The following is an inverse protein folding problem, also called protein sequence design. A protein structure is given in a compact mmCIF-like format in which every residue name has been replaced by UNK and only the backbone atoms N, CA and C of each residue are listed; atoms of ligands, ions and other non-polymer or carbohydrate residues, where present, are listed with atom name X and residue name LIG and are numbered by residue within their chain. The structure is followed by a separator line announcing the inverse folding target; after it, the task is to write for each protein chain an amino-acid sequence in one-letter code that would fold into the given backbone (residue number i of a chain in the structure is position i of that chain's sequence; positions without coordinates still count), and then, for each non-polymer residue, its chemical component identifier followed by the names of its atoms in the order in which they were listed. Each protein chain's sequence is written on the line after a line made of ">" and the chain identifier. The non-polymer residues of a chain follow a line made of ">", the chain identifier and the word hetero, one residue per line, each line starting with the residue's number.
data_IF_071350713385
#
_entry.id   IF_071350713385
#
_cell.length_a   1.000
_cell.length_b   1.000
_cell.length_c   1.000
_cell.angle_alpha   90.00
_cell.angle_beta   90.00
_cell.angle_gamma   90.00
#
_symmetry.space_group_name_H-M   'P 1'
#
loop_
_entity.id
_entity.type
_entity.pdbx_description
1 polymer ?
#
# COMPACT_ATOMS: atom_id res chain seq x y z
N UNK A 1 20.72 -3.73 10.21
CA UNK A 1 20.30 -3.85 8.64
C UNK A 1 21.02 -3.22 7.43
N UNK A 2 21.44 -3.80 6.62
CA UNK A 2 22.62 -3.07 5.33
C UNK A 2 21.17 -2.03 4.31
N UNK A 3 21.50 -0.85 4.46
CA UNK A 3 20.38 0.24 3.46
C UNK A 3 21.06 0.15 2.31
N UNK A 4 22.11 -0.40 2.07
CA UNK A 4 22.68 0.15 0.97
C UNK A 4 21.70 -0.60 -0.62
N UNK A 5 21.37 -1.87 -0.63
CA UNK A 5 20.37 -2.31 -1.34
C UNK A 5 19.31 -1.36 -1.91
N UNK A 6 18.36 -1.32 -0.90
CA UNK A 6 17.04 -0.60 -0.95
C UNK A 6 17.66 1.14 -1.22
N UNK A 7 18.92 1.74 -1.07
CA UNK A 7 19.09 3.09 -1.47
C UNK A 7 19.46 2.95 -3.48
N UNK A 8 20.27 1.68 -3.16
CA UNK A 8 20.41 1.76 -5.20
C UNK A 8 19.18 1.13 -5.92
N UNK A 9 18.08 0.35 -4.89
CA UNK A 9 17.30 0.15 -6.08
C UNK A 9 16.26 1.69 -6.15
N UNK A 10 16.08 2.28 -4.60
CA UNK A 10 15.08 2.96 -4.39
C UNK A 10 15.10 4.67 -4.27
N UNK A 11 16.39 4.84 -3.91
CA UNK A 11 16.98 5.96 -3.65
C UNK A 11 16.52 6.31 -2.09
N UNK A 12 16.77 7.34 -1.67
CA UNK A 12 16.37 8.02 -0.34
C UNK A 12 15.35 8.40 -0.04
N UNK A 13 14.26 7.42 0.50
CA UNK A 13 12.78 7.81 1.21
C UNK A 13 12.37 8.66 1.80
N UNK A 14 13.11 8.28 3.17
CA UNK A 14 12.85 8.85 4.23
C UNK A 14 13.74 10.83 3.85
N UNK A 15 13.46 11.68 4.10
CA UNK A 15 14.28 12.75 3.81
C UNK A 15 15.44 13.12 4.83
N UNK A 16 16.60 13.31 4.72
CA UNK A 16 17.79 13.72 5.89
C UNK A 16 17.10 15.14 6.39
N UNK A 17 17.36 15.23 7.85
CA UNK A 17 17.04 16.35 8.55
C UNK A 17 18.46 16.86 8.54
N UNK A 18 18.14 17.75 8.20
CA UNK A 18 19.43 18.93 8.01
C UNK A 18 19.27 20.85 8.65
N UNK A 19 20.59 21.05 8.90
CA UNK A 19 20.24 22.46 9.97
C UNK A 19 21.23 23.04 9.15
N UNK A 20 21.33 25.09 9.20
CA UNK A 20 22.08 25.58 8.34
C UNK A 20 23.79 25.41 9.17
N UNK A 21 24.99 25.33 8.58
CA UNK A 21 25.83 25.46 9.56
C UNK A 21 26.69 26.74 9.33
N UNK A 22 25.72 27.54 9.00
CA UNK A 22 26.57 29.39 9.00
C UNK A 22 27.25 29.75 7.67
N UNK A 23 27.33 28.84 6.37
CA UNK A 23 27.70 28.79 5.42
C UNK A 23 26.78 29.15 4.43
N UNK A 24 26.23 29.85 3.48
CA UNK A 24 25.28 30.15 2.70
C UNK A 24 25.53 29.10 1.50
N UNK A 25 24.07 28.03 1.64
CA UNK A 25 23.58 26.77 0.68
C UNK A 25 24.47 25.87 1.17
N UNK A 26 25.08 25.99 2.64
CA UNK A 26 25.67 24.46 2.99
C UNK A 26 24.88 24.23 4.32
N UNK A 27 24.65 22.86 4.67
CA UNK A 27 23.70 22.39 5.65
C UNK A 27 24.77 21.40 6.33
N UNK A 28 24.66 21.03 7.72
CA UNK A 28 25.10 19.76 8.28
C UNK A 28 23.97 18.70 8.62
N UNK A 29 24.28 17.57 8.54
CA UNK A 29 23.28 16.25 8.73
C UNK A 29 23.27 16.17 10.15
N UNK A 30 22.25 16.45 10.47
CA UNK A 30 21.41 16.00 11.89
C UNK A 30 21.21 14.67 12.41
N UNK A 31 20.24 14.42 10.89
CA UNK A 31 19.61 12.73 11.64
C UNK A 31 19.74 12.07 9.66
N UNK A 32 19.79 10.71 9.78
CA UNK A 32 20.12 9.99 8.98
C UNK A 32 21.62 9.72 8.14
N UNK A 33 22.28 10.22 8.51
CA UNK A 33 23.74 9.57 8.67
C UNK A 33 24.01 8.14 7.43
N UNK A 34 23.56 7.15 7.70
CA UNK A 34 23.61 5.87 7.32
C UNK A 34 22.99 6.13 5.62
N UNK A 35 21.62 6.99 5.38
CA UNK A 35 21.17 7.36 4.54
C UNK A 35 21.85 8.14 3.12
N UNK A 36 22.68 8.85 3.97
CA UNK A 36 23.72 9.85 3.46
C UNK A 36 24.18 8.53 3.12
N UNK A 37 25.70 8.50 3.45
CA UNK A 37 26.59 6.91 3.35
C UNK A 37 26.62 6.06 2.14
N UNK A 38 25.04 5.86 2.31
CA UNK A 38 24.39 4.59 1.27
C UNK A 38 23.94 5.12 0.03
N UNK A 39 24.03 6.62 -0.29
CA UNK A 39 23.03 7.33 -1.22
C UNK A 39 24.72 7.88 -1.79
N UNK A 40 26.03 8.55 -1.08
CA UNK A 40 26.97 8.65 -1.63
C UNK A 40 27.39 7.51 -2.05
N UNK A 41 27.56 5.97 -1.70
CA UNK A 41 28.37 5.08 -2.33
C UNK A 41 27.98 4.84 -3.87
N UNK A 42 26.09 4.87 -3.64
CA UNK A 42 25.49 4.63 -4.79
C UNK A 42 26.04 5.57 -5.92
N UNK A 43 26.20 7.01 -5.51
CA UNK A 43 26.86 8.14 -6.30
C UNK A 43 28.22 8.26 -6.56
N UNK A 44 29.06 7.40 -6.27
CA UNK A 44 29.96 7.33 -6.26
C UNK A 44 30.38 6.23 -7.25
N UNK A 45 29.33 4.99 -7.17
CA UNK A 45 29.21 3.91 -8.14
C UNK A 45 28.91 4.09 -9.81
N UNK A 46 27.97 5.07 -9.69
CA UNK A 46 27.40 5.79 -10.98
C UNK A 46 28.37 6.68 -11.43
N UNK A 47 28.93 7.76 -10.92
CA UNK A 47 29.67 8.89 -11.44
C UNK A 47 28.57 9.88 -11.26
N UNK A 48 27.38 10.02 -10.73
CA UNK A 48 26.43 11.45 -10.89
C UNK A 48 25.46 11.03 -9.47
N UNK A 49 25.66 12.63 -8.84
CA UNK A 49 25.41 12.56 -8.00
C UNK A 49 23.90 13.04 -7.75
N UNK A 50 22.94 13.07 -7.65
CA UNK A 50 21.38 12.95 -7.19
C UNK A 50 21.48 13.85 -6.53
N UNK A 51 20.28 14.89 -6.12
CA UNK A 51 20.08 15.85 -5.45
C UNK A 51 18.76 14.69 -4.17
N UNK A 52 19.49 14.89 -2.83
CA UNK A 52 18.79 14.02 -1.83
C UNK A 52 17.95 14.90 -1.33
N UNK A 53 16.59 14.00 -0.90
CA UNK A 53 15.32 15.18 0.05
C UNK A 53 15.97 15.54 1.27
N UNK A 54 16.04 16.58 1.75
CA UNK A 54 16.42 16.97 3.10
C UNK A 54 15.31 17.92 3.45
N UNK A 55 15.12 17.81 4.81
CA UNK A 55 14.11 18.45 5.62
C UNK A 55 15.20 19.41 6.49
N UNK A 56 14.99 20.63 6.38
CA UNK A 56 15.68 22.09 7.01
C UNK A 56 14.88 22.15 8.98
N UNK A 57 16.00 21.60 9.37
CA UNK A 57 15.75 21.74 10.98
C UNK A 57 15.29 23.07 11.16
N UNK A 58 14.19 23.69 11.86
CA UNK A 58 14.34 25.24 12.53
C UNK A 58 15.05 25.00 14.18
N UNK A 59 15.64 26.53 14.50
CA UNK A 59 15.81 26.46 15.46
C UNK A 59 15.04 26.12 16.97
N UNK A 60 15.32 25.01 18.05
CA UNK A 60 15.11 24.82 18.67
C UNK A 60 13.80 23.10 18.52
N UNK A 61 14.23 22.93 17.43
CA UNK A 61 14.00 21.49 16.58
C UNK A 61 14.42 20.57 17.72
N UNK A 62 13.53 19.51 17.92
CA UNK A 62 14.05 18.43 18.68
C UNK A 62 14.22 17.53 17.38
N UNK A 63 15.37 16.73 16.55
CA UNK A 63 15.73 15.90 15.88
C UNK A 63 15.33 14.46 15.92
N UNK A 64 15.12 14.06 16.60
CA UNK A 64 14.25 12.86 17.03
C UNK A 64 13.00 12.99 17.06
N UNK A 65 12.25 13.57 17.25
CA UNK A 65 11.28 13.81 17.25
C UNK A 65 10.48 14.16 15.81
N UNK A 66 11.28 15.18 15.12
CA UNK A 66 11.28 15.02 13.81
C UNK A 66 11.35 14.04 12.86
N UNK A 67 12.20 13.23 13.01
CA UNK A 67 12.97 11.90 12.60
C UNK A 67 11.94 10.97 12.76
N UNK A 68 11.27 10.85 13.59
CA UNK A 68 10.10 9.78 14.07
C UNK A 68 8.65 9.90 13.53
N UNK A 69 8.76 11.70 12.92
CA UNK A 69 7.51 12.08 12.61
C UNK A 69 7.52 11.92 11.45
N UNK A 70 8.42 11.87 10.40
CA UNK A 70 8.73 11.77 9.09
C UNK A 70 8.51 10.35 8.92
N UNK A 71 9.45 9.79 9.29
CA UNK A 71 9.39 8.07 9.29
C UNK A 71 7.37 7.74 9.85
N UNK A 72 6.79 8.01 10.62
CA UNK A 72 5.48 8.33 10.55
C UNK A 72 4.54 8.29 9.52
N UNK A 73 4.84 9.24 9.46
CA UNK A 73 4.09 10.17 7.71
C UNK A 73 4.16 9.62 6.79
N UNK A 74 5.50 8.85 6.61
CA UNK A 74 5.59 8.23 5.10
C UNK A 74 5.06 6.58 5.59
N UNK A 75 4.59 6.03 6.48
CA UNK A 75 4.34 4.90 7.01
C UNK A 75 2.69 4.84 7.33
N UNK A 76 2.50 6.12 6.67
CA UNK A 76 0.77 6.34 7.24
C UNK A 76 0.12 5.79 6.00
N UNK A 77 -0.49 5.10 6.31
CA UNK A 77 -1.83 4.18 5.25
C UNK A 77 -3.14 5.38 5.07
N UNK A 78 -3.62 5.50 3.81
CA UNK A 78 -5.09 5.93 3.72
C UNK A 78 -5.98 5.16 4.41
N UNK A 79 -7.22 5.65 4.93
CA UNK A 79 -8.05 4.66 5.95
C UNK A 79 -8.50 4.03 4.48
N UNK A 80 -8.89 4.50 3.34
CA UNK A 80 -9.44 3.87 2.17
C UNK A 80 -8.93 2.88 1.26
N UNK A 81 -9.52 1.36 1.39
CA UNK A 81 -8.71 0.66 1.29
C UNK A 81 -8.45 0.45 -0.77
N UNK A 82 -9.88 1.06 -0.92
CA UNK A 82 -9.36 1.13 -2.62
C UNK A 82 -8.22 2.50 -3.23
N UNK A 83 -7.88 3.38 -1.93
CA UNK A 83 -6.74 4.32 -2.17
C UNK A 83 -5.41 3.61 -1.75
N UNK A 84 -5.58 3.16 -1.13
CA UNK A 84 -4.70 1.76 -0.13
C UNK A 84 -4.28 1.24 -1.94
N UNK A 85 -5.35 0.61 -2.25
CA UNK A 85 -5.22 -0.56 -3.67
C UNK A 85 -4.26 -0.03 -4.44
N UNK A 86 -4.62 1.38 -5.07
CA UNK A 86 -4.21 2.17 -5.91
C UNK A 86 -2.73 2.59 -5.43
N UNK A 87 -2.50 3.33 -4.51
CA UNK A 87 -1.03 3.34 -3.53
C UNK A 87 -0.17 2.13 -4.15
N UNK A 88 -1.09 0.76 -3.43
CA UNK A 88 -0.11 -0.44 -3.78
C UNK A 88 -0.26 -0.90 -5.25
N UNK A 89 -0.98 -0.51 -6.01
CA UNK A 89 -0.13 -1.02 -7.32
C UNK A 89 0.53 0.00 -8.01
N UNK A 90 0.41 1.32 -7.71
CA UNK A 90 1.58 1.93 -7.88
C UNK A 90 2.95 2.10 -7.47
N UNK A 91 3.18 1.51 -6.32
CA UNK A 91 4.12 0.85 -5.29
C UNK A 91 4.83 0.11 -6.63
N UNK A 92 3.69 -1.47 -6.30
CA UNK A 92 4.61 -2.76 -7.58
C UNK A 92 4.55 -2.42 -8.89
N UNK A 93 4.49 -1.33 -9.37
CA UNK A 93 4.30 -1.27 -10.96
C UNK A 93 5.91 -0.53 -10.57
N UNK A 94 6.20 0.32 -9.88
CA UNK A 94 7.44 0.93 -9.85
C UNK A 94 8.62 -0.14 -9.27
N UNK A 95 8.44 -1.19 -9.22
CA UNK A 95 9.18 -2.62 -8.67
C UNK A 95 9.17 -3.01 -7.22
N UNK A 96 8.46 -2.12 -6.41
CA UNK A 96 8.51 -2.90 -4.85
C UNK A 96 7.94 -4.41 -4.70
N UNK A 97 8.44 -5.15 -3.93
CA UNK A 97 7.29 -6.28 -3.83
C UNK A 97 6.60 -5.98 -2.78
N UNK A 98 5.74 -7.37 -2.54
CA UNK A 98 4.58 -7.05 -1.40
C UNK A 98 5.06 -7.03 -0.08
N UNK A 99 6.76 -7.68 0.12
CA UNK A 99 7.22 -7.93 1.68
C UNK A 99 7.52 -6.28 1.71
N UNK A 100 8.07 -5.53 0.83
CA UNK A 100 8.82 -3.91 1.23
C UNK A 100 7.91 -3.06 1.73
N UNK A 101 6.55 -3.50 0.88
CA UNK A 101 5.09 -2.67 1.11
C UNK A 101 4.53 -2.95 2.62
N UNK A 102 4.98 -4.39 2.55
CA UNK A 102 4.46 -4.82 4.14
C UNK A 102 5.14 -3.90 4.98
N UNK A 103 6.62 -4.23 4.95
CA UNK A 103 7.51 -3.50 6.46
C UNK A 103 7.12 -2.37 5.83
N UNK A 104 7.13 -1.25 4.62
CA UNK A 104 7.17 0.00 4.90
C UNK A 104 6.09 0.76 5.68
N UNK A 105 5.14 -0.30 5.49
CA UNK A 105 3.45 0.75 5.41
C UNK A 105 2.95 -0.47 7.40
N UNK A 106 3.58 -1.22 8.24
CA UNK A 106 3.92 -1.85 9.16
C UNK A 106 2.29 -2.81 8.74
N UNK A 107 2.37 -3.78 7.88
CA UNK A 107 1.45 -4.81 7.59
C UNK A 107 2.01 -6.30 7.41
N UNK A 108 1.20 -6.96 7.46
CA UNK A 108 1.30 -8.30 6.81
C UNK A 108 1.55 -8.50 5.30
N UNK A 109 2.15 -9.36 4.85
CA UNK A 109 2.19 -9.84 3.64
C UNK A 109 1.22 -9.94 3.04
N UNK A 110 0.13 -10.65 3.74
CA UNK A 110 -1.29 -11.03 3.68
C UNK A 110 -1.86 -9.89 3.36
N UNK A 111 -2.21 -8.84 4.12
CA UNK A 111 -3.02 -7.82 4.49
C UNK A 111 -2.58 -7.06 2.99
N UNK A 112 -1.89 -6.77 2.32
CA UNK A 112 -1.44 -6.08 1.18
C UNK A 112 -1.40 -7.06 -0.14
N UNK A 113 -1.82 -8.19 0.24
CA UNK A 113 -1.95 -9.10 -1.05
C UNK A 113 -3.62 -8.91 -0.90
N UNK A 114 -4.15 -8.97 0.54
CA UNK A 114 -5.60 -8.59 0.34
C UNK A 114 -6.25 -7.38 -0.51
N UNK A 115 -5.57 -6.26 0.08
CA UNK A 115 -5.59 -5.18 -0.53
C UNK A 115 -5.47 -4.91 -1.83
N UNK A 116 -4.62 -5.44 -2.42
CA UNK A 116 -4.00 -5.63 -4.25
C UNK A 116 -5.24 -6.38 -4.97
N UNK A 117 -6.03 -7.14 -4.30
CA UNK A 117 -6.97 -8.06 -4.88
C UNK A 117 -8.06 -7.26 -5.17
N UNK A 118 -8.37 -6.35 -4.56
CA UNK A 118 -9.60 -5.20 -5.15
C UNK A 118 -9.40 -4.93 -6.60
N UNK A 119 -8.09 -5.18 -7.12
CA UNK A 119 -7.82 -4.75 -8.39
C UNK A 119 -8.52 -5.92 -9.41
N UNK A 120 -8.90 -7.12 -8.91
CA UNK A 120 -9.95 -8.31 -9.52
C UNK A 120 -10.99 -7.70 -8.99
N UNK A 121 -11.70 -6.71 -9.45
CA UNK A 121 -12.90 -6.14 -9.32
C UNK A 121 -13.12 -5.18 -10.07
N UNK A 122 -14.51 -5.37 -10.68
CA UNK A 122 -15.28 -4.43 -12.11
C UNK A 122 -15.03 -2.68 -11.13
N UNK A 123 -14.80 -2.13 -11.79
CA UNK A 123 -14.45 -0.66 -11.69
C UNK A 123 -16.21 -0.41 -10.22
N UNK A 124 -17.10 -0.25 -11.05
CA UNK A 124 -18.64 -0.28 -10.24
C UNK A 124 -18.72 -0.61 -8.91
N UNK A 125 -18.08 -2.27 -8.55
CA UNK A 125 -17.99 -3.24 -7.31
C UNK A 125 -16.96 -2.10 -6.19
N UNK A 126 -15.73 -1.81 -6.91
CA UNK A 126 -14.98 -0.61 -6.42
C UNK A 126 -15.65 0.65 -5.48
N UNK A 127 -16.38 1.02 -6.91
CA UNK A 127 -16.93 2.67 -6.32
C UNK A 127 -17.63 2.04 -5.30
N UNK A 128 -18.91 0.67 -5.61
CA UNK A 128 -19.54 0.80 -4.59
C UNK A 128 -18.74 0.44 -2.44
N UNK A 129 -17.89 -0.02 -2.96
CA UNK A 129 -17.28 -0.40 -1.95
C UNK A 129 -16.64 0.71 -0.94
N UNK A 130 -15.99 1.70 -2.30
CA UNK A 130 -15.53 3.01 -1.70
C UNK A 130 -16.57 4.17 -1.40
N UNK A 131 -17.97 3.59 -1.36
CA UNK A 131 -19.05 4.64 -0.90
C UNK A 131 -19.61 3.92 0.09
N UNK A 132 -19.02 2.88 0.92
CA UNK A 132 -19.46 1.80 2.23
C UNK A 132 -20.79 1.65 1.34
N UNK A 133 -21.60 1.27 0.52
CA UNK A 133 -22.80 0.90 0.01
C UNK A 133 -22.97 -0.70 0.38
N UNK A 134 -21.27 -1.37 -0.05
CA UNK A 134 -21.51 -2.78 0.52
C UNK A 134 -19.95 -3.52 1.59
N UNK A 135 -20.43 -4.07 2.45
CA UNK A 135 -19.60 -4.08 3.52
C UNK A 135 -18.00 -5.09 2.84
N UNK A 136 -16.63 -4.67 3.94
CA UNK A 136 -16.02 -5.84 3.88
C UNK A 136 -16.15 -7.13 3.58
N UNK A 137 -16.98 -8.24 4.30
CA UNK A 137 -17.25 -9.13 3.64
C UNK A 137 -17.82 -9.67 2.51
N UNK A 138 -18.66 -8.66 2.00
CA UNK A 138 -18.93 -8.57 0.58
C UNK A 138 -18.12 -8.94 -0.92
N UNK A 139 -17.10 -7.46 -0.37
CA UNK A 139 -16.22 -6.76 -1.63
C UNK A 139 -15.67 -8.23 -1.61
N UNK A 140 -14.85 -8.83 -0.37
CA UNK A 140 -13.81 -10.16 -0.21
C UNK A 140 -14.33 -11.20 -1.08
N UNK A 141 -15.50 -11.64 -1.08
CA UNK A 141 -16.57 -12.31 -1.64
C UNK A 141 -16.12 -12.41 -3.17
N UNK A 142 -16.22 -11.37 -3.50
CA UNK A 142 -16.74 -10.32 -4.93
C UNK A 142 -15.37 -10.39 -5.54
N UNK A 143 -13.83 -10.34 -5.02
CA UNK A 143 -12.47 -10.22 -5.26
C UNK A 143 -12.02 -12.13 -5.82
N UNK A 144 -13.17 -12.79 -4.99
CA UNK A 144 -12.92 -14.36 -5.79
C UNK A 144 -13.96 -14.23 -6.61
N UNK A 145 -14.89 -14.19 -7.15
CA UNK A 145 -15.70 -14.13 -8.37
C UNK A 145 -15.12 -13.61 -9.16
N UNK A 146 -15.39 -14.64 -10.19
CA UNK A 146 -15.22 -14.30 -11.81
C UNK A 146 -15.86 -13.33 -12.33
N UNK A 147 -15.19 -12.67 -13.33
CA UNK A 147 -15.46 -11.58 -13.85
C UNK A 147 -17.00 -11.34 -14.69
N UNK A 148 -17.70 -12.80 -14.74
CA UNK A 148 -19.38 -13.12 -15.01
C UNK A 148 -20.42 -12.92 -13.81
N UNK A 149 -19.39 -13.81 -12.49
CA UNK A 149 -20.28 -13.79 -11.35
C UNK A 149 -20.45 -12.04 -11.05
N UNK A 150 -19.37 -11.77 -11.12
CA UNK A 150 -19.38 -9.91 -10.82
C UNK A 150 -20.26 -9.35 -11.81
N UNK A 151 -20.65 -9.16 -12.96
CA UNK A 151 -21.99 -8.74 -13.70
C UNK A 151 -22.97 -9.27 -13.50
N UNK A 152 -22.94 -10.48 -13.03
CA UNK A 152 -24.39 -10.61 -12.60
C UNK A 152 -24.76 -10.20 -11.22
N UNK A 153 -24.27 -10.22 -10.76
CA UNK A 153 -23.86 -9.48 -8.86
C UNK A 153 -23.89 -7.96 -9.42
N UNK A 154 -23.51 -7.02 -10.28
CA UNK A 154 -23.80 -5.83 -10.56
C UNK A 154 -25.27 -5.75 -10.90
N UNK A 155 -25.90 -6.71 -11.70
CA UNK A 155 -27.10 -6.48 -12.60
C UNK A 155 -28.34 -6.65 -11.01
N UNK A 156 -28.38 -7.69 -10.39
CA UNK A 156 -29.05 -7.70 -9.18
C UNK A 156 -28.74 -6.49 -8.47
N UNK A 157 -27.63 -5.42 -7.76
CA UNK A 157 -27.51 -4.44 -7.39
C UNK A 157 -27.97 -3.21 -8.01
N UNK A 158 -27.88 -2.87 -9.13
CA UNK A 158 -28.34 -2.02 -9.90
C UNK A 158 -29.92 -2.49 -10.28
N UNK A 159 -31.00 -3.18 -9.91
CA UNK A 159 -32.16 -3.43 -9.86
C UNK A 159 -32.73 -3.20 -8.73
N UNK A 160 -33.91 -2.34 -8.82
CA UNK A 160 -34.42 -1.93 -7.55
C UNK A 160 -35.77 -2.57 -6.69
N UNK A 161 -36.06 -3.62 -7.65
CA UNK A 161 -37.04 -4.88 -7.17
C UNK A 161 -36.48 -5.73 -6.74
N UNK A 162 -34.65 -6.15 -6.43
CA UNK A 162 -34.07 -7.18 -6.32
C UNK A 162 -33.05 -6.85 -5.53
N UNK A 163 -32.51 -7.75 -4.52
CA UNK A 163 -31.65 -7.22 -3.23
C UNK A 163 -30.31 -8.50 -3.65
N UNK A 164 -29.23 -7.56 -4.32
CA UNK A 164 -27.63 -8.43 -4.76
C UNK A 164 -27.10 -9.10 -3.26
N UNK A 165 -27.50 -10.63 -3.12
CA UNK A 165 -26.55 -11.03 -2.12
C UNK A 165 -25.41 -10.25 -1.50
N UNK A 166 -25.24 -10.00 -0.46
CA UNK A 166 -24.14 -9.57 0.98
C UNK A 166 -23.37 -10.43 1.63
N UNK A 167 -22.64 -10.62 2.06
CA UNK A 167 -21.75 -10.69 3.02
C UNK A 167 -21.55 -12.52 3.03
N UNK A 168 -22.03 -13.01 4.31
CA UNK A 168 -22.83 -14.86 3.90
C UNK A 168 -23.37 -15.04 3.17
N UNK A 169 -24.46 -14.75 2.49
CA UNK A 169 -25.55 -15.11 1.82
C UNK A 169 -24.76 -15.02 -0.31
N UNK A 170 -23.70 -14.28 -0.34
CA UNK A 170 -22.97 -13.97 -1.32
C UNK A 170 -22.10 -14.92 -0.96
N UNK A 171 -21.59 -15.41 -0.80
CA UNK A 171 -20.34 -16.25 -0.51
C UNK A 171 -21.55 -17.66 -0.85
N UNK A 172 -22.12 -18.02 -0.52
CA UNK A 172 -23.72 -19.57 -0.69
C UNK A 172 -23.84 -19.34 -2.21
N UNK A 173 -24.59 -17.88 -2.68
CA UNK A 173 -24.76 -17.16 -4.06
C UNK A 173 -23.42 -17.99 -4.77
N UNK A 174 -22.40 -17.55 -4.69
CA UNK A 174 -20.84 -17.95 -5.37
C UNK A 174 -20.29 -19.51 -5.54
N UNK A 175 -20.61 -19.98 -4.04
CA UNK A 175 -19.52 -21.20 -4.50
C UNK A 175 -20.58 -22.66 -3.86
N UNK A 176 -22.33 -22.05 -3.00
CA UNK A 176 -22.81 -22.88 -2.56
C UNK A 176 -23.08 -24.14 -3.81
N UNK A 177 -22.60 -24.30 -4.91
CA UNK A 177 -22.49 -25.40 -5.79
C UNK A 177 -22.08 -26.44 -5.27
N UNK A 178 -21.08 -26.61 -4.38
CA UNK A 178 -20.44 -27.65 -3.97
C UNK A 178 -21.69 -28.49 -2.92
N UNK A 179 -22.49 -29.39 -3.42
CA UNK A 179 -23.17 -30.33 -2.88
C UNK A 179 -21.85 -31.28 -2.21
N UNK A 180 -21.62 -31.58 -1.23
CA UNK A 180 -21.11 -32.40 -0.40
C UNK A 180 -21.75 -33.94 -1.30
N UNK A 181 -21.17 -34.87 -2.03
CA UNK A 181 -21.69 -35.88 -2.68
C UNK A 181 -22.07 -37.39 -1.77
N UNK A 182 -22.90 -37.01 -0.64
CA UNK A 182 -23.45 -38.30 0.18
C UNK A 182 -23.17 -39.73 -0.27
N UNK A 183 -22.46 -40.19 -1.76
CA UNK A 183 -22.42 -41.20 -1.95
C UNK A 183 -20.98 -42.32 -1.20
N UNK A 184 -20.99 -41.41 -0.06
CA UNK A 184 -19.75 -42.41 0.80
C UNK A 184 -19.95 -42.38 2.41
N UNK A 185 -21.73 -42.51 2.56
CA UNK A 185 -22.55 -42.62 3.99
C UNK A 185 -22.81 -43.57 3.69
N UNK A 186 -22.83 -44.76 2.90
CA UNK A 186 -23.58 -46.41 3.67
C UNK A 186 -22.47 -47.25 3.61
#
# INVERSE_FOLDING_TARGET
>A
SDILPSVRARGVLVPLLVRPNGSPGSFEIVAGRRRYFAAKTVADERGETEPLPCAIMEDGDDAGALEASLIENIARLDPDEVSQWETFTRLIKEGRGVADIATTFGLTEHQVRRILALGDLLPKIREAYRREDIDTETVRHLTMASKAQQKDWLALYADPDNRAPRGWQLKQWLFGGQSISTKVAL
#
